data_IF_934160957881
#
_entry.id   IF_934160957881
#
_cell.length_a   1.000
_cell.length_b   1.000
_cell.length_c   1.000
_cell.angle_alpha   90.00
_cell.angle_beta   90.00
_cell.angle_gamma   90.00
#
_symmetry.space_group_name_H-M   'P 1'
#
loop_
_entity.id
_entity.type
_entity.pdbx_description
1 polymer ?
#
# COMPACT_ATOMS: atom_id res chain seq x y z
N UNK A 1 9.73 -1.46 1.18
CA UNK A 1 8.93 -0.68 0.11
C UNK A 1 7.48 -0.67 -0.05
N UNK A 2 6.42 -1.84 0.39
CA UNK A 2 5.38 -1.92 0.58
C UNK A 2 4.65 -1.12 1.61
N UNK A 3 5.44 -0.75 3.05
CA UNK A 3 5.32 -0.48 3.80
C UNK A 3 5.34 1.67 3.15
N UNK A 4 6.10 1.71 3.12
CA UNK A 4 6.43 3.47 2.28
C UNK A 4 5.07 3.73 1.52
N UNK A 5 4.76 3.06 -0.04
CA UNK A 5 4.14 2.93 -0.94
C UNK A 5 2.72 3.11 -0.04
N UNK A 6 2.43 1.92 0.93
CA UNK A 6 1.44 2.23 1.72
C UNK A 6 0.72 3.81 2.44
N UNK A 7 2.02 4.43 3.25
CA UNK A 7 2.05 5.37 3.54
C UNK A 7 1.88 6.60 2.70
N UNK A 8 2.64 6.68 1.85
CA UNK A 8 2.59 8.10 0.73
C UNK A 8 1.32 7.90 -0.15
N UNK A 9 0.22 6.88 -0.47
CA UNK A 9 -1.00 6.61 -0.96
C UNK A 9 -1.83 7.53 -0.17
N UNK A 10 -1.84 7.79 1.14
CA UNK A 10 -3.05 8.36 1.99
C UNK A 10 -3.33 9.74 1.87
N UNK A 11 -2.68 10.50 1.35
CA UNK A 11 -2.93 11.90 0.60
C UNK A 11 -3.86 11.58 -0.41
N UNK A 12 -4.74 12.27 -0.86
CA UNK A 12 -5.47 12.34 -2.04
C UNK A 12 -4.49 13.15 -2.97
N UNK A 13 -3.36 12.83 -3.40
CA UNK A 13 -2.13 13.23 -4.13
C UNK A 13 -1.91 11.81 -4.69
N UNK A 14 -2.97 10.93 -5.21
CA UNK A 14 -2.18 10.29 -6.14
C UNK A 14 -1.54 10.11 -6.72
N UNK A 15 -1.53 11.06 -7.92
CA UNK A 15 -0.85 11.19 -8.78
C UNK A 15 0.28 12.41 -8.52
N UNK A 16 0.47 13.00 -8.20
CA UNK A 16 1.32 14.19 -7.73
C UNK A 16 3.06 13.33 -6.33
N UNK A 17 2.29 12.01 -6.04
CA UNK A 17 2.78 11.53 -4.68
C UNK A 17 3.14 10.17 -4.94
N UNK A 18 1.70 9.80 -4.92
CA UNK A 18 2.01 7.85 -5.07
C UNK A 18 2.57 7.66 -6.24
N UNK A 19 2.02 7.93 -7.45
CA UNK A 19 1.82 7.28 -8.53
C UNK A 19 3.53 7.92 -8.96
N UNK A 20 3.81 8.95 -8.92
CA UNK A 20 5.72 9.16 -8.87
C UNK A 20 6.37 8.10 -8.07
N UNK A 21 5.85 7.95 -7.04
CA UNK A 21 6.55 7.15 -5.97
C UNK A 21 6.85 5.95 -6.54
N UNK A 22 5.94 5.15 -7.02
CA UNK A 22 5.29 4.14 -7.62
C UNK A 22 5.97 3.52 -8.66
N UNK A 23 5.73 4.19 -9.68
CA UNK A 23 6.67 4.72 -11.14
C UNK A 23 8.32 4.49 -10.69
N UNK A 24 8.52 5.03 -10.23
CA UNK A 24 10.24 5.09 -9.72
C UNK A 24 10.44 3.46 -9.06
N UNK A 25 9.53 3.43 -8.38
CA UNK A 25 9.84 1.84 -7.68
C UNK A 25 9.58 0.92 -9.14
N UNK A 26 8.22 0.71 -10.14
CA UNK A 26 8.49 -0.30 -10.90
C UNK A 26 9.80 0.02 -11.78
N UNK A 27 10.40 1.19 -11.63
CA UNK A 27 11.74 1.51 -12.81
C UNK A 27 13.12 1.28 -12.15
N UNK A 28 12.63 0.24 -10.54
CA UNK A 28 14.03 -0.45 -10.31
C UNK A 28 14.78 1.08 -9.39
N UNK A 29 14.25 2.12 -9.46
CA UNK A 29 15.39 3.52 -9.10
C UNK A 29 15.16 3.49 -7.52
N UNK A 30 14.38 2.68 -6.54
CA UNK A 30 14.79 2.58 -5.37
C UNK A 30 15.44 0.81 -5.18
N UNK A 31 16.02 0.17 -5.77
CA UNK A 31 16.57 -0.60 -5.84
C UNK A 31 17.38 -0.95 -4.69
N UNK A 32 18.14 0.18 -4.64
CA UNK A 32 18.48 0.16 -2.95
C UNK A 32 18.22 0.48 -1.57
N UNK A 33 16.59 0.69 -1.66
CA UNK A 33 15.61 0.79 -0.84
C UNK A 33 15.22 -0.56 -0.57
N UNK A 34 14.82 -1.36 -1.50
CA UNK A 34 13.28 -2.85 -2.12
C UNK A 34 14.46 -3.90 -1.16
N UNK A 35 15.76 -3.98 -1.10
CA UNK A 35 16.24 -5.48 -0.81
C UNK A 35 16.79 -4.88 1.17
N UNK A 36 16.37 -3.82 1.83
CA UNK A 36 16.71 -3.85 2.78
C UNK A 36 15.89 -4.24 3.78
N UNK A 37 15.57 -5.26 4.84
CA UNK A 37 14.66 -5.53 5.72
C UNK A 37 14.04 -4.08 6.83
N UNK A 38 12.36 -4.18 6.85
CA UNK A 38 12.17 -3.18 7.46
C UNK A 38 12.80 -2.56 8.57
N UNK A 39 13.66 -3.75 9.31
CA UNK A 39 14.40 -3.57 10.64
C UNK A 39 15.71 -2.10 10.32
N UNK A 40 16.30 -2.13 9.62
CA UNK A 40 17.76 -1.45 8.97
C UNK A 40 16.74 -0.29 8.82
N UNK A 41 15.37 0.02 7.98
CA UNK A 41 14.74 1.67 8.29
C UNK A 41 14.32 2.04 9.61
N UNK A 42 13.84 0.68 10.84
CA UNK A 42 13.39 1.19 11.78
C UNK A 42 15.11 1.69 12.72
N UNK A 43 16.31 0.94 12.47
CA UNK A 43 17.20 1.08 12.85
C UNK A 43 17.98 2.85 12.62
N UNK A 44 17.61 3.10 11.01
CA UNK A 44 18.24 4.54 11.00
C UNK A 44 17.06 5.58 11.71
N UNK A 45 15.56 5.01 11.70
CA UNK A 45 15.02 5.68 12.13
C UNK A 45 15.39 5.99 13.44
N UNK A 46 15.30 5.38 14.40
CA UNK A 46 16.04 5.12 15.81
C UNK A 46 17.66 6.38 15.94
N UNK A 47 18.20 6.43 14.90
CA UNK A 47 19.11 6.78 14.67
C UNK A 47 18.67 8.58 14.79
N UNK A 48 17.72 8.96 14.32
CA UNK A 48 17.01 10.19 14.68
C UNK A 48 16.64 10.98 15.89
N UNK A 49 17.27 11.56 16.62
CA UNK A 49 17.13 12.07 17.45
C UNK A 49 16.62 13.33 17.85
N UNK A 50 15.60 13.81 17.64
CA UNK A 50 14.96 14.84 17.73
C UNK A 50 13.78 15.30 17.35
N UNK A 51 13.39 16.76 16.86
CA UNK A 51 12.05 17.47 16.34
C UNK A 51 11.43 17.03 15.05
N UNK A 52 10.61 18.34 14.71
CA UNK A 52 9.55 18.16 13.73
C UNK A 52 11.15 18.16 12.58
N UNK A 53 12.26 19.14 12.90
CA UNK A 53 12.86 19.49 11.68
C UNK A 53 13.94 17.77 11.27
N UNK A 54 14.18 17.55 12.08
CA UNK A 54 14.64 15.77 11.94
C UNK A 54 13.77 15.20 11.21
N UNK A 55 12.79 15.04 11.34
CA UNK A 55 11.75 14.25 10.77
C UNK A 55 11.37 14.87 9.31
N UNK A 56 11.75 16.07 9.04
CA UNK A 56 11.80 16.84 7.71
C UNK A 56 12.70 15.97 6.95
N UNK A 57 13.77 16.44 7.29
CA UNK A 57 15.14 16.07 6.97
C UNK A 57 14.87 14.65 6.40
N UNK A 58 14.48 14.04 7.30
CA UNK A 58 14.27 12.27 7.48
C UNK A 58 13.44 11.54 6.25
N UNK A 59 12.47 12.76 6.11
CA UNK A 59 11.14 12.84 5.02
C UNK A 59 11.82 12.98 3.69
N UNK A 60 12.52 13.76 3.44
CA UNK A 60 13.03 14.66 2.20
C UNK A 60 14.38 13.69 2.28
N UNK A 61 15.16 13.10 2.67
CA UNK A 61 15.75 11.91 2.35
C UNK A 61 15.54 10.93 1.96
N UNK A 62 14.56 10.28 2.42
CA UNK A 62 13.23 9.29 1.96
C UNK A 62 12.26 9.43 0.28
N UNK A 63 11.93 10.48 0.38
CA UNK A 63 10.89 11.17 -0.66
C UNK A 63 10.95 12.36 -1.31
N UNK A 64 11.93 13.53 -1.10
CA UNK A 64 12.51 14.47 -1.31
C UNK A 64 11.23 15.18 -0.82
N UNK A 65 10.50 15.30 0.05
CA UNK A 65 9.63 16.16 0.32
C UNK A 65 9.70 16.35 2.06
N UNK A 66 8.48 17.12 2.75
CA UNK A 66 9.11 17.91 4.38
C UNK A 66 7.50 17.56 5.14
N UNK A 67 6.96 16.24 4.27
CA UNK A 67 5.46 15.40 5.27
C UNK A 67 6.38 14.75 6.23
N UNK A 68 6.64 14.98 7.10
CA UNK A 68 7.04 14.67 8.32
C UNK A 68 6.28 13.55 9.50
N UNK A 69 5.05 13.92 9.27
CA UNK A 69 4.00 12.83 9.76
C UNK A 69 4.47 11.64 8.72
N UNK A 70 4.01 11.58 7.76
CA UNK A 70 4.57 10.36 7.08
C UNK A 70 5.47 9.68 7.16
N UNK A 71 6.90 9.79 7.55
CA UNK A 71 7.91 9.54 7.91
C UNK A 71 7.76 9.03 9.20
N UNK A 72 7.48 9.90 9.92
CA UNK A 72 6.87 8.87 11.56
C UNK A 72 6.12 7.74 11.26
N UNK A 73 4.98 8.01 10.45
CA UNK A 73 3.49 6.74 10.08
C UNK A 73 4.45 5.34 9.51
N UNK A 74 5.60 5.65 8.68
CA UNK A 74 6.45 4.91 8.30
C UNK A 74 7.45 4.16 9.21
N UNK A 75 7.94 4.63 10.08
CA UNK A 75 8.85 4.14 10.75
C UNK A 75 7.72 3.40 12.22
N UNK A 76 6.39 3.72 12.06
CA UNK A 76 5.92 3.00 13.17
C UNK A 76 4.99 1.70 12.61
N UNK A 77 4.63 1.77 11.43
CA UNK A 77 4.36 0.52 10.24
C UNK A 77 5.29 0.03 10.32
N UNK A 78 6.84 0.02 10.03
CA UNK A 78 7.68 -1.11 10.35
C UNK A 78 8.22 -1.54 11.22
N UNK A 79 7.84 -0.69 12.26
CA UNK A 79 8.47 -1.43 13.22
C UNK A 79 7.48 -2.55 13.76
N UNK A 80 6.06 -1.87 13.89
CA UNK A 80 5.24 -3.11 14.16
C UNK A 80 4.98 -4.52 12.99
N UNK A 81 5.57 -4.08 11.34
CA UNK A 81 5.58 -5.30 10.83
C UNK A 81 6.87 -6.30 11.23
N UNK A 82 8.20 -5.16 11.37
CA UNK A 82 9.10 -5.82 11.92
C UNK A 82 9.03 -7.03 12.99
N UNK A 83 8.56 -6.70 14.09
CA UNK A 83 8.10 -7.06 15.04
C UNK A 83 6.99 -8.52 15.08
N UNK A 84 6.30 -8.28 13.94
CA UNK A 84 5.61 -9.33 14.02
C UNK A 84 6.44 -10.10 13.11
N UNK A 85 7.35 -10.07 11.88
CA UNK A 85 8.02 -10.71 11.40
C UNK A 85 9.04 -12.05 12.44
N UNK A 86 9.77 -11.12 13.61
CA UNK A 86 10.34 -11.38 14.40
C UNK A 86 9.24 -12.51 15.54
N UNK A 87 8.08 -12.63 15.83
CA UNK A 87 7.67 -12.85 16.59
C UNK A 87 7.35 -14.75 16.61
N UNK A 88 6.32 -14.61 14.64
CA UNK A 88 5.86 -15.25 14.12
C UNK A 88 6.62 -16.20 13.49
N UNK A 89 7.64 -15.73 12.83
CA UNK A 89 7.92 -16.69 11.62
C UNK A 89 9.67 -15.85 11.25
N UNK A 90 10.64 -16.66 12.52
CA UNK A 90 11.60 -15.74 12.86
C UNK A 90 13.04 -16.31 11.43
N UNK A 91 12.63 -17.16 10.95
CA UNK A 91 13.24 -17.53 9.73
C UNK A 91 13.62 -17.82 8.43
N UNK A 92 11.61 -17.08 8.42
CA UNK A 92 11.55 -17.24 6.97
C UNK A 92 11.81 -15.54 6.35
N UNK A 93 11.45 -16.11 5.30
CA UNK A 93 11.93 -14.10 4.27
C UNK A 93 10.78 -13.56 4.93
N UNK A 94 11.48 -12.27 5.07
CA UNK A 94 10.17 -11.64 5.33
C UNK A 94 9.12 -11.49 5.14
N UNK A 95 9.00 -11.22 3.01
CA UNK A 95 8.18 -11.12 2.31
C UNK A 95 6.82 -12.35 2.47
N UNK A 96 7.16 -13.62 3.18
CA UNK A 96 6.61 -14.77 3.21
C UNK A 96 5.66 -14.83 4.38
N UNK A 97 6.37 -14.11 5.52
CA UNK A 97 5.90 -13.93 6.64
C UNK A 97 4.71 -12.29 6.39
N UNK A 98 4.85 -11.42 5.86
CA UNK A 98 4.08 -10.65 5.17
C UNK A 98 2.47 -11.07 4.77
N UNK A 99 3.07 -11.88 4.20
CA UNK A 99 1.69 -12.88 3.20
C UNK A 99 1.10 -13.60 4.47
N UNK A 100 1.56 -14.17 5.36
CA UNK A 100 0.92 -14.86 6.66
C UNK A 100 0.30 -13.90 7.31
N UNK A 101 1.10 -12.53 7.45
CA UNK A 101 0.27 -11.75 8.47
C UNK A 101 -0.75 -11.29 7.59
N UNK A 102 -0.65 -10.80 6.52
CA UNK A 102 -1.85 -10.32 5.64
C UNK A 102 -2.98 -11.07 5.49
N UNK A 103 -2.89 -12.41 5.38
CA UNK A 103 -4.28 -13.49 5.87
C UNK A 103 -4.62 -13.53 6.63
N UNK A 104 -4.07 -13.70 7.89
CA UNK A 104 -4.49 -13.20 9.36
C UNK A 104 -5.20 -12.32 10.31
N UNK A 105 -4.67 -10.83 9.81
CA UNK A 105 -4.97 -9.95 10.28
C UNK A 105 -6.46 -9.58 9.98
N UNK A 106 -6.90 -8.98 10.87
CA UNK A 106 -8.67 -8.15 10.38
C UNK A 106 -8.49 -6.85 10.53
N UNK A 107 -9.40 -5.94 10.26
CA UNK A 107 -9.31 -4.47 9.93
C UNK A 107 -9.28 -3.82 11.15
N UNK A 108 -10.27 -4.36 12.27
CA UNK A 108 -10.39 -3.88 13.36
C UNK A 108 -8.68 -3.68 13.78
N UNK A 109 -8.47 -4.86 13.66
CA UNK A 109 -6.52 -5.21 14.71
C UNK A 109 -5.72 -4.04 14.03
N UNK A 110 -5.94 -3.86 12.91
CA UNK A 110 -5.28 -2.73 12.13
C UNK A 110 -5.63 -1.27 12.31
N UNK A 111 -6.43 -0.95 11.88
CA UNK A 111 -7.19 0.35 12.40
C UNK A 111 -7.15 1.08 13.20
N UNK A 112 -6.86 2.02 13.56
CA UNK A 112 -6.01 2.49 15.06
C UNK A 112 -4.60 2.11 15.50
N UNK A 113 -4.20 1.02 15.30
CA UNK A 113 -2.94 0.67 15.92
C UNK A 113 -1.76 1.38 15.45
N UNK A 114 -2.02 2.61 14.26
CA UNK A 114 -1.02 4.24 14.29
C UNK A 114 -1.94 5.12 13.81
N UNK A 115 -1.47 6.22 14.44
CA UNK A 115 -2.17 7.47 14.75
C UNK A 115 -2.13 7.76 12.81
N UNK A 116 -2.96 7.84 12.36
CA UNK A 116 -3.43 8.58 10.72
C UNK A 116 -3.22 7.36 9.98
N UNK A 117 -3.41 5.95 10.01
CA UNK A 117 -3.50 4.92 9.12
C UNK A 117 -4.78 4.31 9.19
N UNK A 118 -5.77 5.07 8.76
CA UNK A 118 -7.21 4.48 8.61
C UNK A 118 -7.68 3.32 7.67
N UNK A 119 -8.98 3.13 7.67
CA UNK A 119 -9.58 1.52 7.08
C UNK A 119 -8.56 2.00 5.21
N UNK A 120 -8.38 2.69 4.81
CA UNK A 120 -7.36 3.12 3.32
C UNK A 120 -5.99 2.56 3.25
N UNK A 121 -5.35 2.73 4.90
CA UNK A 121 -4.25 2.28 4.71
C UNK A 121 -4.12 0.67 4.93
N UNK A 122 -4.73 0.25 5.40
CA UNK A 122 -5.13 -1.50 5.94
C UNK A 122 -5.18 -2.01 4.59
N UNK A 123 -6.50 -1.57 3.97
CA UNK A 123 -6.66 -1.96 2.23
C UNK A 123 -4.98 -1.84 1.12
N UNK A 124 -5.07 -0.91 1.56
CA UNK A 124 -3.69 -0.38 0.16
C UNK A 124 -2.53 -1.54 0.94
N UNK A 125 -2.21 -1.71 2.17
CA UNK A 125 -1.57 -2.67 2.54
C UNK A 125 -1.25 -4.05 2.21
N UNK A 126 -2.81 -4.17 2.53
CA UNK A 126 -2.90 -5.82 1.91
C UNK A 126 -2.82 -5.60 0.49
N UNK A 127 -3.16 -4.97 -0.46
CA UNK A 127 -2.85 -5.02 -1.79
C UNK A 127 -1.44 -5.08 -2.05
N UNK A 128 -0.99 -4.49 -1.62
CA UNK A 128 0.61 -4.42 -2.18
C UNK A 128 1.20 -5.46 -1.28
N UNK A 129 0.83 -6.31 -0.12
CA UNK A 129 1.29 -7.44 0.38
C UNK A 129 1.21 -8.91 -0.17
N UNK A 130 -0.31 -8.96 -0.89
CA UNK A 130 -0.81 -9.80 -2.07
C UNK A 130 -0.43 -9.71 -3.34
N UNK A 131 0.13 -8.57 -3.81
CA UNK A 131 0.37 -7.96 -4.54
C UNK A 131 0.13 -8.18 -6.08
N UNK A 132 0.22 -9.14 -7.33
CA UNK A 132 -0.45 -9.46 -8.46
C UNK A 132 -1.86 -10.13 -8.46
N UNK A 133 -2.54 -10.04 -7.20
CA UNK A 133 -3.71 -10.26 -7.43
C UNK A 133 -4.89 -9.70 -6.76
N UNK A 134 -4.26 -8.38 -5.87
CA UNK A 134 -5.45 -7.79 -5.34
C UNK A 134 -6.19 -6.77 -6.12
N UNK A 135 -7.34 -6.58 -5.91
CA UNK A 135 -8.17 -5.23 -6.33
C UNK A 135 -8.61 -4.54 -5.19
N UNK A 136 -8.59 -3.11 -5.46
CA UNK A 136 -8.34 -1.72 -4.69
C UNK A 136 -9.80 -1.47 -4.96
N UNK A 137 -10.75 -1.59 -3.57
CA UNK A 137 -12.16 -1.50 -3.88
C UNK A 137 -11.88 0.03 -3.09
N UNK A 138 -11.85 0.82 -4.33
CA UNK A 138 -12.17 2.58 -3.99
C UNK A 138 -13.35 3.00 -4.92
N UNK A 139 -13.93 4.04 -4.93
CA UNK A 139 -14.96 4.56 -5.41
C UNK A 139 -14.93 4.53 -6.74
N UNK A 140 -14.00 3.97 -7.65
CA UNK A 140 -13.99 3.90 -9.56
C UNK A 140 -13.88 2.67 -9.34
N UNK A 141 -13.68 1.85 -8.58
CA UNK A 141 -14.23 0.30 -8.28
C UNK A 141 -15.39 0.24 -8.44
N UNK A 142 -15.84 0.68 -7.18
CA UNK A 142 -17.44 0.47 -7.06
C UNK A 142 -18.62 1.03 -7.81
N UNK A 143 -18.03 2.06 -8.29
CA UNK A 143 -18.62 2.92 -9.79
C UNK A 143 -18.76 2.19 -10.75
N UNK A 144 -17.78 1.45 -11.42
CA UNK A 144 -17.40 0.78 -12.75
C UNK A 144 -18.18 -0.80 -12.67
N UNK A 145 -18.17 -1.22 -11.08
CA UNK A 145 -19.03 -2.53 -10.76
C UNK A 145 -20.34 -2.14 -10.67
N UNK A 146 -21.24 -0.95 -10.02
CA UNK A 146 -22.28 -0.55 -10.03
C UNK A 146 -22.64 -0.22 -12.16
N UNK A 147 -21.84 0.30 -12.31
CA UNK A 147 -22.20 0.73 -14.07
C UNK A 147 -22.53 -0.71 -15.12
N UNK A 148 -21.45 -1.29 -14.11
CA UNK A 148 -21.40 -2.67 -15.29
C UNK A 148 -22.31 -3.58 -14.75
N UNK A 149 -22.41 -4.14 -13.79
CA UNK A 149 -23.10 -4.74 -13.38
C UNK A 149 -24.32 -5.01 -12.66
N UNK A 150 -24.48 -3.52 -12.55
CA UNK A 150 -26.24 -3.02 -11.70
C UNK A 150 -25.64 -2.30 -9.99
N UNK A 151 -27.08 -2.11 -9.32
CA UNK A 151 -26.41 -1.75 -7.71
C UNK A 151 -26.81 -3.16 -7.25
N UNK A 152 -27.44 -4.06 -7.17
CA UNK A 152 -27.72 -5.39 -6.79
C UNK A 152 -26.67 -5.97 -6.50
N UNK A 153 -24.67 -6.12 -6.71
CA UNK A 153 -23.67 -6.78 -7.12
C UNK A 153 -23.31 -6.05 -5.27
N UNK A 154 -22.69 -6.65 -4.56
CA UNK A 154 -22.31 -6.55 -3.26
C UNK A 154 -20.55 -6.61 -3.56
N UNK A 155 -20.05 -5.61 -3.02
CA UNK A 155 -18.49 -5.43 -2.95
C UNK A 155 -17.49 -6.61 -3.31
N UNK A 156 -18.10 -7.84 -2.68
CA UNK A 156 -17.47 -8.76 -2.78
C UNK A 156 -17.84 -9.83 -3.64
N UNK A 157 -18.52 -10.00 -4.36
CA UNK A 157 -19.15 -10.64 -5.41
C UNK A 157 -18.04 -9.72 -6.76
N UNK A 158 -18.63 -8.48 -6.31
CA UNK A 158 -17.79 -7.68 -7.32
C UNK A 158 -16.73 -8.01 -7.47
N UNK A 159 -15.70 -8.05 -6.21
CA UNK A 159 -14.09 -8.15 -6.56
C UNK A 159 -13.98 -9.55 -6.96
N UNK A 160 -14.82 -10.96 -6.63
CA UNK A 160 -14.35 -12.14 -7.06
C UNK A 160 -14.91 -12.13 -8.50
N UNK A 161 -15.83 -11.44 -8.91
CA UNK A 161 -16.09 -11.44 -10.64
C UNK A 161 -14.98 -10.77 -10.99
N UNK A 162 -14.39 -9.54 -10.91
CA UNK A 162 -13.38 -8.66 -11.75
C UNK A 162 -11.76 -9.79 -11.41
N UNK A 163 -11.89 -10.74 -10.14
CA UNK A 163 -10.58 -11.33 -10.21
C UNK A 163 -10.68 -12.74 -10.97
N UNK A 164 -11.78 -13.19 -11.42
CA UNK A 164 -12.40 -14.19 -12.86
C UNK A 164 -12.30 -13.46 -13.27
N UNK A 165 -12.28 -12.31 -14.37
CA UNK A 165 -11.93 -11.82 -15.40
C UNK A 165 -10.33 -11.47 -15.82
N UNK A 166 -10.04 -11.24 -14.55
CA UNK A 166 -8.32 -10.45 -14.97
C UNK A 166 -7.54 -12.53 -15.26
N UNK A 167 -7.68 -13.16 -14.21
CA UNK A 167 -8.07 -14.53 -14.75
C UNK A 167 -8.11 -15.16 -16.38
N UNK A 168 -9.67 -14.79 -16.70
CA UNK A 168 -9.94 -15.31 -17.91
C UNK A 168 -9.04 -14.37 -19.35
N UNK A 169 -8.70 -13.10 -18.61
CA UNK A 169 -8.12 -12.20 -20.01
C UNK A 169 -6.21 -12.53 -19.79
N UNK A 170 -6.05 -13.57 -19.26
CA UNK A 170 -4.25 -13.88 -18.51
C UNK A 170 -3.91 -12.40 -18.05
N UNK A 171 -4.13 -11.67 -17.06
CA UNK A 171 -3.80 -10.69 -16.41
C UNK A 171 -3.72 -11.06 -14.92
N UNK A 172 -3.05 -10.08 -14.39
CA UNK A 172 -3.15 -10.18 -13.18
C UNK A 172 -3.93 -9.01 -12.64
N UNK A 173 -4.60 -9.33 -10.72
CA UNK A 173 -6.21 -8.77 -10.94
C UNK A 173 -5.65 -7.09 -10.70
N UNK A 174 -4.71 -7.16 -10.54
CA UNK A 174 -4.09 -5.66 -10.07
C UNK A 174 -3.96 -5.23 -11.32
N UNK A 175 -3.53 -5.64 -12.70
CA UNK A 175 -3.82 -4.74 -14.10
C UNK A 175 -4.91 -4.48 -14.12
N UNK A 176 -5.22 -5.33 -13.99
CA UNK A 176 -7.18 -4.84 -14.20
C UNK A 176 -7.62 -4.02 -13.74
N UNK A 177 -7.52 -3.95 -12.20
CA UNK A 177 -7.32 -2.90 -11.13
C UNK A 177 -7.37 -1.31 -11.81
N UNK A 178 -5.74 -1.50 -12.47
CA UNK A 178 -5.04 -0.08 -13.15
C UNK A 178 -5.96 0.27 -14.22
N UNK A 179 -6.34 -0.77 -15.06
CA UNK A 179 -7.01 -0.47 -16.17
C UNK A 179 -8.40 0.15 -16.24
N UNK A 180 -9.10 -0.16 -15.40
CA UNK A 180 -10.15 -0.04 -14.85
C UNK A 180 -10.35 1.14 -14.39
N UNK A 181 -9.58 1.94 -13.70
CA UNK A 181 -9.18 3.19 -12.88
C UNK A 181 -8.92 4.09 -14.36
N UNK A 182 -7.84 3.77 -15.51
CA UNK A 182 -7.38 4.59 -16.37
C UNK A 182 -8.51 4.88 -17.20
N UNK A 183 -9.98 4.02 -17.32
CA UNK A 183 -10.78 4.03 -18.10
C UNK A 183 -11.98 4.98 -17.14
N UNK A 184 -12.22 5.34 -15.85
CA UNK A 184 -12.69 5.64 -15.14
C UNK A 184 -12.62 7.21 -15.30
N UNK A 185 -11.13 7.60 -15.27
CA UNK A 185 -10.62 8.82 -15.26
C UNK A 185 -10.94 9.09 -16.85
N UNK A 186 -10.98 8.39 -17.98
CA UNK A 186 -10.77 8.84 -18.96
C UNK A 186 -12.32 9.87 -19.10
N UNK A 187 -13.65 8.40 -18.92
CA UNK A 187 -14.81 9.06 -18.91
C UNK A 187 -14.98 10.11 -18.11
N UNK A 188 -14.51 10.35 -16.75
CA UNK A 188 -14.72 12.09 -15.91
C UNK A 188 -14.24 12.74 -16.72
N UNK A 189 -13.33 13.14 -17.63
CA UNK A 189 -12.80 14.21 -18.64
C UNK A 189 -13.29 14.31 -19.87
N UNK A 190 -14.09 13.62 -20.18
CA UNK A 190 -15.17 13.63 -21.15
C UNK A 190 -16.02 14.27 -21.17
#
# INVERSE_FOLDING_TARGET
MIAMSTVLSLSRKWYSQALPARTRFEKGQYAYLSEKPLEELVKLARKIVGDTNDWKLFSNALWENNEWQKAHQLTQLAECLSDWCKKFCPQEAEIVTLKKWAASVRKEQFVGLIKGLGPRAYEQLLWYIDGVNSIKLDRHIANFLQNSLGPTVSEADGIAALKAVAKKMGISATNLDARIWDYMQAQANA
#
